data_IF_535179627140
#
_entry.id   IF_535179627140
#
_cell.length_a   1.000
_cell.length_b   1.000
_cell.length_c   1.000
_cell.angle_alpha   90.00
_cell.angle_beta   90.00
_cell.angle_gamma   90.00
#
_symmetry.space_group_name_H-M   'P 1'
#
loop_
_entity.id
_entity.type
_entity.pdbx_description
1 polymer ?
#
# COMPACT_ATOMS: atom_id res chain seq x y z
N UNK A 1 -14.09 -28.33 -12.19
CA UNK A 1 -12.82 -28.06 -12.15
C UNK A 1 -12.03 -28.77 -10.02
N UNK A 2 -11.16 -29.74 -10.19
CA UNK A 2 -11.06 -29.93 -8.73
C UNK A 2 -9.88 -29.42 -8.26
N UNK A 3 -10.03 -29.07 -7.42
CA UNK A 3 -8.96 -28.64 -6.10
C UNK A 3 -8.27 -29.97 -5.42
N UNK A 4 -6.92 -30.27 -5.43
CA UNK A 4 -6.66 -31.12 -4.67
C UNK A 4 -6.01 -30.60 -3.25
N UNK A 5 -6.45 -30.84 -2.29
CA UNK A 5 -6.00 -30.14 -0.63
C UNK A 5 -5.23 -31.28 -0.52
N UNK A 6 -3.80 -31.56 -0.39
CA UNK A 6 -2.67 -32.65 0.22
C UNK A 6 -2.69 -32.31 1.53
N UNK A 7 -3.35 -31.60 2.30
CA UNK A 7 -3.14 -31.46 3.57
C UNK A 7 -4.10 -31.99 4.38
N UNK A 8 -4.44 -33.05 5.49
CA UNK A 8 -5.56 -33.65 6.12
C UNK A 8 -6.20 -32.61 6.94
N UNK A 9 -5.76 -31.81 7.47
CA UNK A 9 -6.18 -30.78 8.34
C UNK A 9 -6.81 -29.89 7.96
N UNK A 10 -6.40 -29.75 6.74
CA UNK A 10 -7.42 -27.95 6.06
C UNK A 10 -8.57 -28.82 5.56
N UNK A 11 -8.15 -30.26 4.84
CA UNK A 11 -9.31 -31.03 4.21
C UNK A 11 -10.33 -31.33 4.96
N UNK A 12 -10.13 -31.50 6.23
CA UNK A 12 -10.97 -31.85 7.48
C UNK A 12 -11.67 -30.17 7.68
N UNK A 13 -10.91 -29.23 8.21
CA UNK A 13 -11.73 -27.92 8.65
C UNK A 13 -12.18 -27.40 7.20
N UNK A 14 -11.93 -27.63 6.00
CA UNK A 14 -13.24 -27.27 4.89
C UNK A 14 -14.39 -28.22 5.03
N UNK A 15 -14.32 -29.35 5.19
CA UNK A 15 -15.21 -30.06 5.42
C UNK A 15 -16.41 -29.72 6.35
N UNK A 16 -15.60 -29.36 7.79
CA UNK A 16 -16.42 -28.96 9.01
C UNK A 16 -17.23 -27.56 8.69
N UNK A 17 -16.49 -26.74 7.65
CA UNK A 17 -16.66 -25.20 7.32
C UNK A 17 -18.34 -25.41 6.63
N UNK A 18 -18.19 -26.35 5.47
CA UNK A 18 -19.22 -26.53 4.70
C UNK A 18 -20.50 -27.51 5.50
N UNK A 19 -20.06 -28.21 6.32
CA UNK A 19 -21.21 -28.63 7.05
C UNK A 19 -22.48 -27.49 8.04
N UNK A 20 -21.30 -27.09 9.31
CA UNK A 20 -21.52 -25.89 9.79
C UNK A 20 -22.86 -24.95 8.45
N UNK A 21 -21.95 -24.34 7.73
CA UNK A 21 -22.88 -23.17 6.58
C UNK A 21 -23.82 -23.97 5.97
N UNK A 22 -23.79 -25.39 5.91
CA UNK A 22 -25.05 -25.81 4.49
C UNK A 22 -24.20 -25.69 3.24
N UNK A 23 -23.25 -25.17 3.34
CA UNK A 23 -22.62 -25.03 1.68
C UNK A 23 -22.17 -26.25 1.13
N UNK A 24 -22.09 -26.31 0.02
CA UNK A 24 -21.12 -27.37 -0.99
C UNK A 24 -19.48 -26.88 -0.30
N UNK A 25 -18.79 -28.11 -0.35
CA UNK A 25 -17.19 -28.00 0.11
C UNK A 25 -16.75 -27.24 -0.83
N UNK A 26 -16.89 -26.89 -2.24
CA UNK A 26 -16.69 -25.80 -2.61
C UNK A 26 -16.88 -24.61 -2.26
N UNK A 27 -18.32 -24.34 -2.39
CA UNK A 27 -19.30 -23.34 -1.70
C UNK A 27 -17.99 -22.27 -0.60
N UNK A 28 -18.30 -23.32 0.45
CA UNK A 28 -17.93 -22.81 1.85
C UNK A 28 -16.07 -22.44 1.64
N UNK A 29 -15.37 -22.64 0.28
CA UNK A 29 -14.21 -22.65 0.01
C UNK A 29 -14.18 -21.41 -0.24
N UNK A 30 -14.63 -21.47 -1.48
CA UNK A 30 -14.67 -19.71 -2.43
C UNK A 30 -15.10 -18.72 -1.54
N UNK A 31 -16.25 -19.01 -0.97
CA UNK A 31 -16.78 -17.70 0.29
C UNK A 31 -15.98 -17.28 1.20
N UNK A 32 -15.05 -18.13 1.87
CA UNK A 32 -13.94 -18.11 2.60
C UNK A 32 -12.54 -17.60 1.73
N UNK A 33 -12.67 -18.16 0.70
CA UNK A 33 -11.43 -17.02 0.16
C UNK A 33 -11.59 -15.96 -0.06
N UNK A 34 -13.08 -15.85 -0.76
CA UNK A 34 -13.40 -14.33 -1.03
C UNK A 34 -13.06 -13.23 -0.10
N UNK A 35 -13.96 -13.49 0.94
CA UNK A 35 -13.82 -12.84 2.10
C UNK A 35 -12.75 -12.77 2.60
N UNK A 36 -11.51 -13.48 2.58
CA UNK A 36 -10.04 -13.30 2.93
C UNK A 36 -9.14 -12.07 1.98
N UNK A 37 -9.76 -12.43 0.93
CA UNK A 37 -9.58 -11.73 -0.83
C UNK A 37 -9.80 -10.02 -0.50
N UNK A 38 -11.19 -9.62 0.09
CA UNK A 38 -11.75 -8.47 0.34
C UNK A 38 -10.74 -8.11 1.26
N UNK A 39 -10.70 -8.64 2.71
CA UNK A 39 -9.90 -7.93 3.80
C UNK A 39 -8.32 -7.57 3.11
N UNK A 40 -7.64 -8.46 2.54
CA UNK A 40 -6.25 -8.01 2.18
C UNK A 40 -6.45 -7.15 0.80
N UNK A 41 -7.42 -6.91 -0.55
CA UNK A 41 -7.37 -6.00 -1.21
C UNK A 41 -7.76 -4.58 -0.13
N UNK A 42 -8.33 -4.31 0.58
CA UNK A 42 -8.96 -3.60 1.42
C UNK A 42 -7.61 -2.42 2.30
N UNK A 43 -6.51 -3.70 2.74
CA UNK A 43 -5.13 -3.54 3.66
C UNK A 43 -4.30 -2.75 2.16
N UNK A 44 -4.32 -3.48 1.01
CA UNK A 44 -3.88 -2.86 0.01
C UNK A 44 -4.16 -1.12 -0.24
N UNK A 45 -3.29 -0.41 0.46
CA UNK A 45 -3.84 1.13 0.14
C UNK A 45 -3.40 1.53 -1.39
N UNK A 46 -4.27 1.94 -2.42
CA UNK A 46 -4.20 1.97 -3.38
C UNK A 46 -3.29 3.08 -3.49
N UNK A 47 -2.50 3.15 -4.96
CA UNK A 47 -1.23 3.88 -4.99
C UNK A 47 -1.96 5.54 -5.03
N UNK A 48 -1.05 6.25 -4.04
CA UNK A 48 -2.04 7.98 -4.11
C UNK A 48 -1.99 8.38 -5.55
N UNK A 49 -2.99 8.81 -6.17
CA UNK A 49 -2.73 9.67 -7.63
C UNK A 49 -1.85 10.89 -7.37
N UNK A 50 -1.76 11.49 -8.51
CA UNK A 50 -0.69 12.20 -8.53
C UNK A 50 -1.65 13.83 -7.75
N UNK A 51 -2.78 13.64 -8.05
CA UNK A 51 -3.74 15.00 -6.97
C UNK A 51 -3.65 14.65 -5.75
N UNK A 52 -3.51 13.21 -5.16
CA UNK A 52 -3.91 12.94 -3.75
C UNK A 52 -2.14 13.23 -3.07
N UNK A 53 -1.40 12.74 -4.13
CA UNK A 53 0.25 13.17 -3.98
C UNK A 53 0.17 15.05 -3.44
N UNK A 54 -0.20 15.58 -4.69
CA UNK A 54 -0.05 17.13 -4.58
C UNK A 54 -0.69 17.49 -3.26
N UNK A 55 -1.92 17.45 -3.00
CA UNK A 55 -2.55 17.60 -1.80
C UNK A 55 -1.94 17.22 -0.42
N UNK A 56 -1.58 15.58 -0.40
CA UNK A 56 -0.65 15.70 0.83
C UNK A 56 0.60 16.68 0.77
N UNK A 57 1.49 16.89 -0.16
CA UNK A 57 2.42 17.78 -0.09
C UNK A 57 2.16 19.30 0.12
N UNK A 58 0.57 19.90 -0.25
CA UNK A 58 -0.14 21.10 -0.12
C UNK A 58 0.02 21.13 1.60
N UNK A 59 -1.01 20.25 2.12
CA UNK A 59 -1.26 20.08 3.66
C UNK A 59 -0.03 20.18 4.21
N UNK A 60 1.24 19.39 3.94
CA UNK A 60 2.70 19.40 4.81
C UNK A 60 2.93 20.36 4.70
N UNK A 61 3.19 21.04 3.89
CA UNK A 61 3.84 22.75 3.06
C UNK A 61 2.95 23.60 4.05
N UNK A 62 1.52 23.96 4.31
CA UNK A 62 1.22 24.40 5.18
C UNK A 62 1.51 24.16 6.35
N UNK A 63 1.11 22.93 7.13
CA UNK A 63 1.40 22.38 8.34
C UNK A 63 2.77 22.93 9.01
N UNK A 64 4.09 23.01 8.58
CA UNK A 64 5.24 23.17 8.69
C UNK A 64 5.50 24.90 8.13
N UNK A 65 4.82 25.42 7.70
CA UNK A 65 4.56 26.80 7.12
C UNK A 65 5.89 27.17 6.06
N UNK A 66 6.00 26.14 5.44
CA UNK A 66 6.74 26.34 3.84
C UNK A 66 6.53 26.93 2.70
N UNK A 67 4.58 27.17 2.51
CA UNK A 67 3.99 27.97 1.92
C UNK A 67 4.46 29.39 2.00
N UNK A 68 4.66 29.77 3.13
CA UNK A 68 5.36 31.26 3.11
C UNK A 68 6.75 31.79 3.28
N UNK A 69 7.87 30.69 2.90
CA UNK A 69 8.73 30.60 2.18
C UNK A 69 8.76 30.74 0.78
N UNK A 70 9.28 32.02 0.37
CA UNK A 70 10.03 32.16 -0.99
C UNK A 70 10.91 31.92 -1.32
N UNK A 71 11.42 30.65 -1.82
CA UNK A 71 12.48 30.31 -2.69
C UNK A 71 13.02 30.92 -3.59
N UNK A 72 13.58 31.75 -3.78
CA UNK A 72 14.04 32.96 -4.84
C UNK A 72 15.18 32.02 -5.38
N UNK A 73 15.28 30.67 -5.14
CA UNK A 73 16.55 30.10 -6.29
C UNK A 73 16.72 30.37 -7.28
N UNK A 74 18.04 30.88 -8.34
CA UNK A 74 18.13 30.83 -9.32
C UNK A 74 18.31 29.76 -9.54
N UNK A 75 18.65 29.36 -10.73
CA UNK A 75 19.66 27.96 -11.03
C UNK A 75 20.48 28.01 -10.83
N UNK A 76 21.43 29.62 -10.36
CA UNK A 76 22.82 29.52 -10.34
C UNK A 76 22.87 29.33 -8.79
N UNK A 77 22.00 30.02 -8.11
CA UNK A 77 22.25 29.85 -6.91
C UNK A 77 21.47 28.31 -6.27
N UNK A 78 21.09 27.91 -6.90
CA UNK A 78 21.08 26.26 -6.37
C UNK A 78 22.01 25.44 -6.95
N UNK A 79 23.09 25.97 -8.32
CA UNK A 79 24.23 25.71 -8.49
C UNK A 79 25.58 25.36 -7.12
N UNK A 80 24.90 26.62 -6.97
CA UNK A 80 26.12 27.22 -6.28
C UNK A 80 26.53 26.56 -5.08
N UNK A 81 24.93 26.38 -4.19
CA UNK A 81 24.59 25.88 -2.86
C UNK A 81 25.04 24.46 -3.29
N UNK A 82 25.07 23.66 -4.58
CA UNK A 82 25.17 22.01 -4.80
C UNK A 82 27.08 22.28 -4.90
N UNK A 83 27.58 22.76 -5.15
CA UNK A 83 29.08 22.64 -5.10
C UNK A 83 29.54 22.69 -3.79
N UNK A 84 28.83 24.01 -3.41
CA UNK A 84 29.51 23.97 -2.02
C UNK A 84 29.27 22.94 -1.17
N UNK A 85 28.29 21.89 -1.27
CA UNK A 85 27.65 20.58 -0.38
C UNK A 85 28.51 19.44 -1.01
N UNK A 86 29.40 19.45 -2.43
CA UNK A 86 30.86 18.71 -2.49
C UNK A 86 31.65 18.60 -2.02
N UNK A 87 31.97 20.02 -1.36
CA UNK A 87 33.06 20.48 -0.53
C UNK A 87 32.93 20.09 0.88
N UNK A 88 32.02 19.79 1.74
CA UNK A 88 31.47 19.02 2.91
C UNK A 88 31.22 17.35 2.87
N UNK A 89 31.76 16.87 1.78
CA UNK A 89 31.79 15.08 1.72
C UNK A 89 33.01 14.92 0.71
N UNK A 90 34.04 14.54 1.92
CA UNK A 90 35.45 14.37 1.07
C UNK A 90 35.48 12.60 0.49
N UNK A 91 34.42 11.97 0.60
CA UNK A 91 34.50 10.30 0.36
C UNK A 91 34.77 10.05 -1.07
#
# INVERSE_FOLDING_TARGET
MAILIKNPEVEKRARELAALTGESLTGAIDEAIKRRLTEENARIKPRPTVAEMMAATERFRKAVGLDKRKVNATKQTFDDLWAESEDLDPR
#
